data_IF_656521368305
#
_entry.id   IF_656521368305
#
_cell.length_a   1.000
_cell.length_b   1.000
_cell.length_c   1.000
_cell.angle_alpha   90.00
_cell.angle_beta   90.00
_cell.angle_gamma   90.00
#
_symmetry.space_group_name_H-M   'P 1'
#
loop_
_entity.id
_entity.type
_entity.pdbx_description
1 polymer ?
#
# COMPACT_ATOMS: atom_id res chain seq x y z
N UNK A 1 -13.04 -7.75 -0.88
CA UNK A 1 -12.87 -7.49 0.47
C UNK A 1 -11.99 -6.58 1.22
N UNK A 2 -11.06 -6.12 0.16
CA UNK A 2 -9.53 -4.94 0.70
C UNK A 2 -10.73 -3.85 0.83
N UNK A 3 -11.35 -3.77 -0.53
CA UNK A 3 -12.12 -1.95 -0.64
C UNK A 3 -13.48 -1.92 0.53
N UNK A 4 -13.64 -3.25 1.05
CA UNK A 4 -14.95 -3.23 2.11
C UNK A 4 -14.23 -2.75 3.45
N UNK A 5 -13.06 -2.51 4.03
CA UNK A 5 -12.24 -2.67 5.29
C UNK A 5 -12.43 -1.57 5.88
N UNK A 6 -12.61 -0.08 4.78
CA UNK A 6 -12.79 1.24 5.45
C UNK A 6 -14.49 1.78 5.22
N UNK A 7 -15.27 0.68 5.29
CA UNK A 7 -16.96 0.82 6.07
C UNK A 7 -16.89 1.74 6.45
N UNK A 8 -15.83 1.99 7.55
CA UNK A 8 -16.15 3.21 9.25
C UNK A 8 -16.46 4.19 8.66
N UNK A 9 -15.19 4.57 7.88
CA UNK A 9 -14.94 6.17 7.02
C UNK A 9 -15.88 6.44 6.37
N UNK A 10 -15.73 8.22 6.63
CA UNK A 10 -17.07 9.06 5.84
C UNK A 10 -16.91 8.89 4.29
N UNK A 11 -15.49 9.21 3.89
CA UNK A 11 -14.91 8.75 2.32
C UNK A 11 -15.42 8.05 1.39
N UNK A 12 -15.93 6.57 2.05
CA UNK A 12 -15.95 5.63 1.14
C UNK A 12 -16.77 5.30 0.33
N UNK A 13 -17.27 5.80 -0.32
CA UNK A 13 -18.65 5.89 -1.12
C UNK A 13 -18.65 4.36 -1.85
N UNK A 14 -18.22 3.65 -2.58
CA UNK A 14 -18.06 2.06 -3.01
C UNK A 14 -18.73 1.45 -1.71
N UNK A 15 -18.00 1.21 -0.55
CA UNK A 15 -18.22 0.12 0.51
C UNK A 15 -18.85 0.61 1.15
N UNK A 16 -20.51 2.22 1.22
CA UNK A 16 -21.22 2.42 1.74
C UNK A 16 -22.31 2.10 0.81
N UNK A 17 -22.25 2.37 -0.63
CA UNK A 17 -23.16 1.96 -1.17
C UNK A 17 -23.36 0.47 -1.62
N UNK A 18 -22.64 -0.61 -1.35
CA UNK A 18 -22.60 -2.24 -1.24
C UNK A 18 -23.15 -2.13 0.22
N UNK A 19 -22.71 -1.85 1.61
CA UNK A 19 -23.53 -2.01 2.48
C UNK A 19 -25.15 -1.50 2.61
N UNK A 20 -25.71 -0.30 1.86
CA UNK A 20 -26.78 0.29 1.62
C UNK A 20 -27.63 -1.13 0.85
N UNK A 21 -26.94 -1.17 -0.26
CA UNK A 21 -27.66 -2.24 -1.15
C UNK A 21 -27.67 -3.39 -0.45
N UNK A 22 -26.99 -3.95 0.10
CA UNK A 22 -27.22 -5.14 0.78
C UNK A 22 -28.10 -5.11 2.28
N UNK A 23 -28.61 -3.76 2.82
CA UNK A 23 -29.39 -3.88 3.53
C UNK A 23 -30.70 -4.41 3.80
N UNK A 24 -31.11 -4.85 2.69
CA UNK A 24 -32.14 -5.50 2.71
C UNK A 24 -31.95 -7.27 2.89
N UNK A 25 -30.72 -7.87 2.11
CA UNK A 25 -30.42 -9.22 2.37
C UNK A 25 -30.20 -9.72 4.05
N UNK A 26 -30.95 -10.64 4.12
CA UNK A 26 -31.55 -11.24 5.05
C UNK A 26 -29.92 -11.94 5.75
N UNK A 27 -29.59 -12.90 4.98
CA UNK A 27 -28.30 -13.67 5.10
C UNK A 27 -26.72 -13.76 4.17
N UNK A 28 -26.06 -12.61 4.77
CA UNK A 28 -24.88 -12.58 4.41
C UNK A 28 -23.25 -13.75 4.79
N UNK A 29 -22.75 -13.86 3.34
CA UNK A 29 -21.17 -14.56 3.63
C UNK A 29 -20.28 -13.85 2.82
N UNK A 30 -19.66 -13.51 3.70
CA UNK A 30 -18.10 -12.83 3.63
C UNK A 30 -17.12 -14.03 3.53
N UNK A 31 -16.48 -14.66 2.23
CA UNK A 31 -15.33 -15.28 2.47
C UNK A 31 -14.12 -14.28 1.96
N UNK A 32 -13.29 -14.91 2.99
CA UNK A 32 -11.91 -14.12 3.24
C UNK A 32 -10.64 -15.04 3.45
N UNK A 33 -9.73 -15.10 2.77
CA UNK A 33 -8.24 -15.52 2.92
C UNK A 33 -7.43 -15.06 4.50
N UNK A 34 -7.84 -13.23 4.36
CA UNK A 34 -6.66 -12.90 5.56
C UNK A 34 -7.61 -11.63 5.77
N UNK A 35 -8.79 -11.92 7.19
CA UNK A 35 -9.72 -10.72 7.71
C UNK A 35 -8.76 -9.59 8.04
N UNK A 36 -7.92 -9.63 8.53
CA UNK A 36 -6.96 -8.51 9.30
C UNK A 36 -5.79 -8.67 8.34
N UNK A 37 -4.92 -7.45 7.95
CA UNK A 37 -3.86 -6.94 7.50
C UNK A 37 -3.01 -5.89 8.25
N UNK A 38 -3.58 -4.78 8.91
CA UNK A 38 -2.98 -3.76 9.90
C UNK A 38 -3.36 -3.07 11.15
N UNK A 39 -5.09 -3.13 11.18
CA UNK A 39 -5.73 -2.68 12.18
C UNK A 39 -7.02 -3.34 12.55
N UNK A 40 -7.42 -3.09 13.41
CA UNK A 40 -8.51 -3.38 14.66
C UNK A 40 -10.30 -3.23 14.06
N UNK A 41 -9.88 -1.63 13.60
CA UNK A 41 -10.95 -1.18 13.03
C UNK A 41 -11.06 -1.77 11.36
N UNK A 42 -10.37 -2.26 10.39
CA UNK A 42 -10.74 -3.21 9.60
C UNK A 42 -11.59 -3.93 10.06
N UNK A 43 -11.13 -4.62 11.51
CA UNK A 43 -12.59 -5.90 11.04
C UNK A 43 -13.35 -5.65 11.96
N UNK A 44 -13.63 -4.23 12.55
CA UNK A 44 -14.93 -3.63 12.23
C UNK A 44 -16.05 -3.35 11.31
N UNK A 45 -15.12 -2.59 10.43
CA UNK A 45 -15.60 -2.46 9.09
C UNK A 45 -15.92 -3.37 8.89
N UNK A 46 -15.59 -4.54 8.42
CA UNK A 46 -16.17 -5.80 7.63
C UNK A 46 -17.39 -6.71 8.85
N UNK A 47 -17.19 -6.76 9.94
CA UNK A 47 -18.12 -7.19 11.01
C UNK A 47 -19.15 -6.56 10.93
N UNK A 48 -19.37 -4.92 10.71
CA UNK A 48 -20.68 -4.39 10.28
C UNK A 48 -21.32 -4.82 9.13
N UNK A 49 -20.81 -4.93 7.99
CA UNK A 49 -21.58 -5.24 6.73
C UNK A 49 -22.59 -6.07 7.14
N UNK A 50 -21.88 -7.72 8.19
CA UNK A 50 -22.71 -8.49 7.91
C UNK A 50 -23.56 -8.20 9.18
N UNK A 51 -23.12 -7.76 10.31
CA UNK A 51 -24.33 -7.33 11.26
C UNK A 51 -23.41 -6.46 12.10
N UNK A 52 -24.30 -5.47 12.07
CA UNK A 52 -23.83 -4.05 12.68
C UNK A 52 -24.16 -4.07 14.22
N UNK A 53 -24.77 -5.14 14.52
CA UNK A 53 -25.32 -5.15 16.21
C UNK A 53 -24.24 -5.90 16.89
N UNK A 54 -22.75 -6.94 16.47
CA UNK A 54 -21.90 -7.70 17.14
C UNK A 54 -21.01 -6.36 17.62
N UNK A 55 -20.79 -5.31 17.62
CA UNK A 55 -19.43 -4.32 18.06
C UNK A 55 -20.38 -3.51 18.36
N UNK A 56 -21.80 -3.02 17.92
CA UNK A 56 -22.51 -1.48 18.28
C UNK A 56 -21.83 -0.82 17.86
N UNK A 57 -21.33 0.59 17.97
CA UNK A 57 -21.02 1.84 17.40
C UNK A 57 -19.31 1.94 17.46
N UNK A 58 -18.94 2.42 16.56
CA UNK A 58 -17.67 2.99 16.54
C UNK A 58 -16.66 3.46 17.81
N UNK A 59 -17.24 4.29 18.22
CA UNK A 59 -17.10 4.74 19.46
C UNK A 59 -16.94 3.56 20.59
N UNK A 60 -17.70 3.25 20.50
CA UNK A 60 -17.98 2.00 22.07
C UNK A 60 -16.83 1.11 21.64
N UNK A 61 -16.68 0.46 20.18
CA UNK A 61 -15.69 -0.36 19.95
C UNK A 61 -13.98 0.06 20.13
N UNK A 62 -13.85 1.39 19.96
CA UNK A 62 -12.51 1.92 19.92
C UNK A 62 -12.77 2.26 21.36
N UNK A 63 -13.21 2.58 22.22
CA UNK A 63 -13.21 2.33 23.46
C UNK A 63 -12.87 0.93 24.05
N UNK A 64 -13.55 -0.12 24.16
CA UNK A 64 -13.45 -1.62 24.63
C UNK A 64 -11.99 -1.90 23.87
N UNK A 65 -11.62 -1.72 22.67
CA UNK A 65 -10.89 -2.93 21.95
C UNK A 65 -9.84 -2.17 21.45
N UNK A 66 -9.54 -0.90 21.41
CA UNK A 66 -8.16 -0.32 21.04
C UNK A 66 -7.29 0.38 21.71
N UNK A 67 -7.62 0.19 22.90
CA UNK A 67 -7.31 0.67 23.93
C UNK A 67 -6.00 -0.49 24.50
N UNK A 68 -5.86 -0.93 25.88
CA UNK A 68 -5.99 -1.64 26.36
C UNK A 68 -6.60 -3.38 26.31
N UNK A 69 -6.01 -3.88 25.28
CA UNK A 69 -7.32 -4.28 24.34
C UNK A 69 -7.61 -5.56 25.22
N UNK A 70 -8.54 -6.08 25.68
CA UNK A 70 -9.23 -7.33 26.14
C UNK A 70 -9.43 -8.10 25.07
N UNK A 71 -8.30 -8.72 24.23
CA UNK A 71 -8.50 -9.72 23.07
C UNK A 71 -9.33 -10.70 23.11
N UNK A 72 -9.29 -11.00 24.59
CA UNK A 72 -10.10 -12.43 25.02
C UNK A 72 -11.93 -12.33 24.78
N UNK A 73 -12.03 -10.98 24.98
CA UNK A 73 -13.93 -10.29 25.23
C UNK A 73 -14.46 -10.37 23.57
N UNK A 74 -12.85 -9.80 22.56
CA UNK A 74 -13.06 -9.88 21.43
C UNK A 74 -12.72 -11.19 20.47
N UNK A 75 -12.51 -12.01 20.91
CA UNK A 75 -12.31 -13.15 19.93
C UNK A 75 -13.76 -14.06 20.55
N UNK A 76 -14.14 -13.57 22.10
CA UNK A 76 -15.93 -14.16 22.45
C UNK A 76 -16.56 -13.77 21.67
N UNK A 77 -16.44 -12.22 20.98
CA UNK A 77 -17.87 -11.51 20.27
C UNK A 77 -17.37 -11.63 19.01
N UNK A 78 -16.29 -12.56 17.92
CA UNK A 78 -16.01 -13.04 17.06
C UNK A 78 -16.66 -14.32 16.92
N UNK A 79 -16.52 -15.57 17.76
CA UNK A 79 -16.57 -16.98 17.46
C UNK A 79 -17.76 -17.27 17.06
N UNK A 80 -18.72 -16.30 17.24
CA UNK A 80 -20.17 -16.79 16.76
C UNK A 80 -20.71 -16.44 14.91
N UNK A 81 -19.67 -15.13 14.84
CA UNK A 81 -19.59 -14.60 13.34
C UNK A 81 -18.64 -14.32 12.53
N UNK A 82 -17.29 -15.57 13.13
CA UNK A 82 -15.84 -15.47 12.45
C UNK A 82 -15.93 -16.75 12.14
N UNK A 83 -15.47 -17.89 11.14
CA UNK A 83 -15.04 -19.33 11.45
C UNK A 83 -13.90 -19.28 10.83
N UNK A 84 -12.35 -20.07 11.41
CA UNK A 84 -11.58 -19.90 10.98
C UNK A 84 -10.85 -21.23 11.01
N UNK A 85 -10.22 -22.42 10.17
CA UNK A 85 -10.32 -23.21 10.65
C UNK A 85 -8.47 -23.31 10.34
N UNK A 86 -7.09 -24.27 11.01
CA UNK A 86 -6.09 -23.54 10.32
C UNK A 86 -5.52 -24.66 9.42
N UNK A 87 -4.85 -25.35 8.95
CA UNK A 87 -4.04 -26.27 8.05
C UNK A 87 -3.71 -27.63 9.19
N UNK A 88 -3.40 -27.30 10.37
CA UNK A 88 -2.68 -28.21 11.66
C UNK A 88 -3.87 -28.48 11.70
N UNK A 89 -5.22 -27.87 11.84
CA UNK A 89 -6.62 -28.56 12.65
C UNK A 89 -7.05 -29.62 11.95
N UNK A 90 -6.90 -29.73 10.44
CA UNK A 90 -7.45 -30.20 9.12
C UNK A 90 -6.41 -31.20 8.82
N UNK A 91 -5.17 -31.48 9.32
CA UNK A 91 -3.84 -32.58 8.64
C UNK A 91 -4.52 -33.70 8.65
N UNK A 92 -5.54 -34.69 9.29
CA UNK A 92 -5.84 -35.98 9.47
C UNK A 92 -6.81 -36.21 7.64
N UNK A 93 -7.22 -34.91 7.40
CA UNK A 93 -7.91 -35.49 5.97
C UNK A 93 -7.65 -34.54 5.46
N UNK A 94 -6.28 -33.81 4.96
CA UNK A 94 -5.72 -33.51 3.73
C UNK A 94 -4.43 -33.05 4.17
N UNK A 95 -3.79 -33.43 3.28
CA UNK A 95 -1.92 -34.20 3.23
C UNK A 95 -1.97 -32.53 2.78
N UNK A 96 -1.20 -31.77 3.90
CA UNK A 96 -0.51 -30.43 3.42
C UNK A 96 1.03 -30.44 3.01
N UNK A 97 1.70 -29.73 1.85
CA UNK A 97 3.37 -29.65 2.28
C UNK A 97 3.95 -28.67 3.75
N UNK A 98 5.27 -29.26 3.85
CA UNK A 98 5.70 -28.77 4.95
C UNK A 98 6.37 -27.19 4.60
N UNK A 99 5.81 -26.30 4.84
CA UNK A 99 6.35 -24.88 4.63
C UNK A 99 7.47 -24.71 5.67
N UNK A 100 8.83 -24.49 5.19
CA UNK A 100 9.89 -24.22 6.48
C UNK A 100 10.89 -22.65 5.64
N UNK A 101 10.09 -22.15 6.59
CA UNK A 101 10.78 -20.52 6.83
C UNK A 101 12.12 -20.58 6.63
N UNK A 102 12.88 -20.34 5.93
CA UNK A 102 14.29 -20.05 6.05
C UNK A 102 15.02 -18.77 6.20
N UNK A 103 15.76 -18.20 7.19
CA UNK A 103 16.32 -16.54 6.98
C UNK A 103 17.56 -17.16 6.59
N UNK A 104 18.26 -16.60 5.05
CA UNK A 104 19.20 -16.14 4.63
C UNK A 104 19.68 -14.70 5.00
N UNK A 105 21.21 -14.54 5.63
CA UNK A 105 21.80 -13.37 5.21
C UNK A 105 22.91 -13.03 3.96
N UNK A 106 22.23 -11.96 3.62
CA UNK A 106 22.73 -11.34 2.78
C UNK A 106 23.73 -9.93 2.81
N UNK A 107 24.96 -10.38 1.92
CA UNK A 107 25.67 -8.90 2.47
C UNK A 107 25.56 -8.63 0.85
N UNK A 108 25.44 -6.79 0.77
CA UNK A 108 25.35 -6.58 -0.65
C UNK A 108 26.44 -6.08 -0.85
N UNK A 109 26.16 -5.99 -2.33
CA UNK A 109 28.00 -5.81 -3.09
C UNK A 109 28.48 -4.18 -2.94
N UNK A 110 29.48 -3.81 -3.39
CA UNK A 110 29.72 -2.28 -3.19
C UNK A 110 29.06 -1.73 -4.21
N UNK A 111 28.83 -2.24 -5.53
CA UNK A 111 27.60 -1.07 -6.18
C UNK A 111 26.47 -1.14 -5.83
N UNK A 112 25.91 -2.39 -5.32
CA UNK A 112 24.33 -2.65 -4.81
C UNK A 112 24.21 -1.49 -3.19
N UNK A 113 25.58 -0.93 -2.58
CA UNK A 113 25.51 -0.36 -1.27
C UNK A 113 25.59 1.75 -2.29
N UNK A 114 26.50 1.86 -2.90
CA UNK A 114 26.28 2.98 -4.11
C UNK A 114 25.03 3.16 -4.82
N UNK A 115 24.26 2.06 -5.43
CA UNK A 115 22.97 2.29 -6.09
C UNK A 115 22.29 2.88 -4.63
N UNK A 116 22.29 2.10 -3.39
CA UNK A 116 21.33 2.58 -2.64
C UNK A 116 21.65 3.77 -2.09
N UNK A 117 22.74 4.32 -1.79
CA UNK A 117 23.56 5.67 -1.40
C UNK A 117 22.54 6.46 -1.93
N UNK A 118 22.89 6.73 -3.65
CA UNK A 118 22.34 7.53 -4.60
C UNK A 118 20.83 7.61 -4.66
N UNK A 119 20.34 6.28 -4.47
CA UNK A 119 18.87 6.78 -4.66
C UNK A 119 18.04 7.10 -3.12
N UNK A 120 18.68 6.98 -2.14
CA UNK A 120 18.49 7.68 -0.61
C UNK A 120 18.76 8.86 -0.89
N UNK A 121 20.12 9.30 -1.15
CA UNK A 121 20.33 10.81 -1.29
C UNK A 121 19.03 11.42 -2.13
N UNK A 122 18.74 11.11 -3.76
CA UNK A 122 17.90 11.43 -4.17
C UNK A 122 16.41 11.81 -3.46
N UNK A 123 16.17 10.55 -2.82
CA UNK A 123 14.99 10.69 -2.26
C UNK A 123 14.80 11.56 -1.09
N UNK A 124 15.91 11.78 -0.62
CA UNK A 124 15.78 13.00 0.73
C UNK A 124 15.73 14.25 0.02
N UNK A 125 16.08 14.62 -1.00
CA UNK A 125 16.11 15.84 -1.36
C UNK A 125 14.03 16.51 -1.29
N UNK A 126 14.65 18.01 -0.74
CA UNK A 126 13.29 18.67 -0.33
C UNK A 126 12.08 19.20 -1.46
N UNK A 127 12.84 19.21 -2.49
CA UNK A 127 12.05 19.29 -4.41
C UNK A 127 12.17 17.97 -5.04
N UNK A 128 11.03 17.14 -5.03
CA UNK A 128 11.18 16.07 -6.17
C UNK A 128 10.03 16.20 -7.10
N UNK A 129 10.42 17.16 -7.91
CA UNK A 129 9.74 17.66 -9.15
C UNK A 129 9.21 16.04 -10.27
N UNK A 130 9.89 15.35 -9.61
CA UNK A 130 9.29 14.00 -10.43
C UNK A 130 8.04 13.67 -9.73
N UNK A 131 8.04 13.44 -8.41
CA UNK A 131 6.45 13.12 -7.46
C UNK A 131 5.73 14.17 -7.60
N UNK A 132 4.68 13.79 -7.53
CA UNK A 132 3.01 15.03 -7.52
C UNK A 132 3.50 14.83 -5.91
N UNK A 133 3.13 16.36 -5.27
CA UNK A 133 3.20 17.45 -4.59
C UNK A 133 2.46 16.51 -3.86
N UNK A 134 0.93 16.28 -4.03
CA UNK A 134 -0.29 15.43 -3.12
C UNK A 134 0.16 14.15 -2.44
N UNK A 135 1.24 12.98 -3.08
CA UNK A 135 1.13 11.85 -3.08
C UNK A 135 2.46 11.61 -2.43
N UNK A 136 3.63 12.29 -2.91
CA UNK A 136 5.24 12.36 -3.01
C UNK A 136 5.41 11.59 -1.58
N UNK A 137 5.01 11.82 -0.30
CA UNK A 137 5.35 11.06 0.78
C UNK A 137 5.11 9.31 0.72
N UNK A 138 3.89 9.05 0.51
CA UNK A 138 3.95 7.87 0.13
C UNK A 138 4.32 6.68 -1.30
N UNK A 139 4.43 8.27 -2.42
CA UNK A 139 5.40 7.06 -3.48
C UNK A 139 6.97 7.15 -2.93
N UNK A 140 6.96 8.20 -2.01
CA UNK A 140 8.64 7.81 -1.44
C UNK A 140 9.40 6.57 -0.79
N UNK A 141 8.20 6.80 0.34
CA UNK A 141 8.18 5.21 1.17
C UNK A 141 8.13 3.94 0.25
N UNK A 142 7.00 3.66 -0.74
CA UNK A 142 7.01 2.51 -1.95
C UNK A 142 8.40 2.45 -2.53
N UNK A 143 9.30 3.48 -2.64
CA UNK A 143 10.52 4.18 -3.44
C UNK A 143 11.54 2.75 -2.46
N UNK A 144 11.44 3.64 -1.06
CA UNK A 144 12.33 3.04 -0.19
C UNK A 144 12.08 1.54 0.27
N UNK A 145 10.57 1.18 0.54
CA UNK A 145 10.52 -0.14 0.12
C UNK A 145 11.13 -1.18 -0.91
N UNK A 146 11.05 -0.60 -2.13
CA UNK A 146 11.56 -1.02 -3.42
C UNK A 146 12.84 -1.64 -3.71
N UNK A 147 13.69 -0.29 -2.77
CA UNK A 147 15.58 -0.39 -2.68
C UNK A 147 15.19 -1.63 -1.56
N UNK A 148 14.76 -1.07 -0.40
CA UNK A 148 15.19 -2.41 0.28
C UNK A 148 14.79 -4.02 0.14
N UNK A 149 14.14 -3.86 -1.04
CA UNK A 149 13.54 -5.43 -1.43
C UNK A 149 14.55 -5.47 -2.54
N UNK A 150 15.40 -4.93 -2.97
CA UNK A 150 15.99 -5.52 -4.50
C UNK A 150 16.41 -4.34 -4.96
N UNK A 151 17.98 -4.04 -5.39
CA UNK A 151 18.05 -3.32 -6.67
C UNK A 151 17.48 -3.30 -7.80
N UNK A 152 16.65 -4.73 -8.64
CA UNK A 152 16.45 -4.82 -9.70
C UNK A 152 14.50 -4.09 -9.44
N UNK A 153 14.47 -4.50 -8.24
CA UNK A 153 12.96 -3.74 -8.12
C UNK A 153 12.79 -2.30 -8.49
N UNK A 154 13.73 -1.82 -7.87
CA UNK A 154 13.53 0.15 -8.52
C UNK A 154 14.01 0.28 -9.63
N UNK A 155 14.69 -0.79 -10.26
CA UNK A 155 14.80 0.04 -11.80
C UNK A 155 13.63 0.31 -12.43
N UNK A 156 12.49 -0.61 -12.42
CA UNK A 156 11.15 -0.20 -12.79
C UNK A 156 10.73 1.11 -12.52
N UNK A 157 10.97 1.75 -11.05
CA UNK A 157 10.16 2.49 -10.74
C UNK A 157 11.16 3.52 -10.87
N UNK A 158 12.52 3.99 -10.95
CA UNK A 158 13.34 4.91 -11.46
C UNK A 158 12.80 5.16 -13.19
N UNK A 159 12.84 4.32 -13.67
CA UNK A 159 12.45 3.92 -14.95
C UNK A 159 11.09 4.74 -15.26
N UNK A 160 10.58 4.80 -14.79
CA UNK A 160 9.27 5.20 -15.04
C UNK A 160 9.16 7.10 -14.54
N UNK A 161 10.03 6.73 -13.45
CA UNK A 161 9.98 8.34 -13.24
C UNK A 161 10.99 8.94 -13.95
N UNK A 162 11.90 8.41 -15.02
CA UNK A 162 12.79 9.20 -15.63
C UNK A 162 12.06 9.54 -17.07
N UNK A 163 11.10 8.74 -17.45
CA UNK A 163 9.51 9.09 -18.33
C UNK A 163 8.99 9.81 -18.45
N UNK A 164 8.36 10.18 -16.56
CA UNK A 164 7.27 10.76 -16.41
C UNK A 164 8.51 12.45 -16.39
N UNK A 165 9.61 12.62 -16.16
CA UNK A 165 10.25 14.26 -15.89
C UNK A 165 10.41 14.39 -17.65
N UNK A 166 10.86 13.37 -18.24
CA UNK A 166 10.79 13.60 -19.72
C UNK A 166 9.69 13.79 -20.39
N UNK A 167 8.33 13.60 -20.11
CA UNK A 167 7.01 13.77 -20.51
C UNK A 167 6.36 15.46 -20.21
N UNK A 168 6.85 15.78 -18.43
CA UNK A 168 6.55 16.79 -18.31
C UNK A 168 7.73 18.30 -19.04
N UNK A 169 8.85 17.68 -18.95
CA UNK A 169 9.29 18.56 -20.32
C UNK A 169 8.55 18.94 -21.51
N UNK A 170 8.14 17.43 -22.39
CA UNK A 170 7.69 17.64 -23.27
C UNK A 170 6.47 18.38 -23.59
N UNK A 171 5.52 18.26 -22.61
CA UNK A 171 3.92 18.20 -22.74
C UNK A 171 3.15 19.51 -21.64
N UNK A 172 4.00 19.67 -20.68
CA UNK A 172 3.99 20.27 -19.74
C UNK A 172 2.41 20.79 -19.06
N UNK A 173 2.17 19.21 -18.99
CA UNK A 173 0.84 18.84 -18.83
C UNK A 173 1.16 17.62 -17.03
N UNK A 174 0.40 17.79 -16.20
CA UNK A 174 0.70 16.79 -15.25
C UNK A 174 0.11 15.85 -14.81
N UNK A 175 -1.27 15.87 -15.03
CA UNK A 175 -2.57 14.55 -14.27
C UNK A 175 -2.86 13.84 -15.44
N UNK A 176 -2.58 12.76 -16.38
CA UNK A 176 -2.09 11.86 -16.97
C UNK A 176 -0.98 11.11 -16.15
N UNK A 177 -0.43 11.02 -14.96
CA UNK A 177 0.70 10.52 -14.43
C UNK A 177 0.32 10.46 -12.99
N UNK A 178 -0.72 10.24 -12.20
CA UNK A 178 -0.97 9.82 -10.97
C UNK A 178 -1.70 8.22 -11.04
N UNK A 179 -2.40 7.72 -12.49
CA UNK A 179 -2.81 7.10 -12.73
C UNK A 179 -1.87 6.07 -12.91
N UNK A 180 -0.65 5.88 -14.05
CA UNK A 180 0.37 5.07 -14.35
C UNK A 180 1.20 4.46 -12.83
N UNK A 181 1.32 5.16 -11.83
CA UNK A 181 2.01 4.55 -10.69
C UNK A 181 0.62 3.61 -9.69
N UNK A 182 -0.52 4.34 -9.97
CA UNK A 182 -1.58 3.35 -9.19
C UNK A 182 -2.06 2.13 -10.39
N UNK A 183 -1.40 1.73 -11.37
CA UNK A 183 -1.48 0.81 -12.34
C UNK A 183 -0.19 -0.21 -12.20
N UNK A 184 0.99 0.22 -11.40
CA UNK A 184 2.66 -0.22 -11.29
C UNK A 184 2.27 -0.83 -9.70
N UNK A 185 1.41 -0.54 -8.88
CA UNK A 185 1.55 -0.68 -7.78
C UNK A 185 -0.11 -1.19 -7.71
N UNK A 186 -0.80 -1.86 -7.19
CA UNK A 186 -1.63 -2.69 -7.02
C UNK A 186 -2.08 -1.94 -5.92
N UNK A 187 -2.37 -0.94 -4.73
CA UNK A 187 -2.46 -0.82 -3.48
C UNK A 187 -1.54 0.60 -2.64
N UNK A 188 -1.62 1.29 -4.12
CA UNK A 188 -1.25 2.76 -3.77
C UNK A 188 -2.32 3.27 -3.35
N UNK A 189 -3.25 3.39 -4.54
CA UNK A 189 -4.80 4.23 -4.07
C UNK A 189 -5.07 3.35 -2.71
N UNK A 190 -5.12 2.23 -2.06
CA UNK A 190 -5.44 1.33 -1.24
C UNK A 190 -4.54 2.48 0.31
N UNK A 191 -3.39 2.74 0.00
CA UNK A 191 -2.50 3.46 0.91
C UNK A 191 -2.82 4.68 1.10
N UNK A 192 -3.33 5.54 0.13
CA UNK A 192 -3.27 7.07 -0.22
C UNK A 192 -4.52 6.82 0.63
N UNK A 193 -5.63 6.24 0.85
CA UNK A 193 -7.11 6.36 1.42
C UNK A 193 -6.71 6.78 2.90
N UNK A 194 -5.53 5.46 3.40
CA UNK A 194 -4.80 5.71 4.71
C UNK A 194 -4.23 6.89 5.50
N UNK A 195 -3.93 7.97 4.10
CA UNK A 195 -3.05 8.62 4.64
C UNK A 195 -3.94 10.65 4.26
N UNK A 196 -4.03 10.91 5.38
CA UNK A 196 -4.85 11.90 5.09
C UNK A 196 -3.73 12.99 4.82
N UNK A 197 -3.47 13.42 3.55
CA UNK A 197 -2.38 14.56 3.26
C UNK A 197 -2.99 15.85 2.46
N UNK A 198 -2.90 16.56 2.60
CA UNK A 198 -3.69 17.85 2.12
C UNK A 198 -3.25 17.95 0.30
N UNK A 199 -3.86 17.85 -0.13
CA UNK A 199 -3.86 18.15 -1.93
C UNK A 199 -3.94 19.99 -1.90
N UNK A 200 -2.27 20.40 -2.04
CA UNK A 200 -2.35 21.89 -2.36
C UNK A 200 -2.04 21.33 -3.77
N UNK A 201 -2.11 22.23 -4.70
CA UNK A 201 -1.68 21.98 -6.50
C UNK A 201 -1.11 23.17 -6.69
N UNK A 202 -0.25 23.43 -6.78
CA UNK A 202 0.62 24.63 -7.70
C UNK A 202 1.24 24.84 -8.56
N UNK A 203 1.38 25.84 -9.57
CA UNK A 203 1.18 25.64 -11.42
C UNK A 203 2.76 25.69 -11.31
N UNK A 204 3.65 25.27 -12.39
CA UNK A 204 5.18 25.05 -12.37
C UNK A 204 5.39 26.64 -13.80
N UNK A 205 6.45 26.97 -12.86
CA UNK A 205 7.23 28.33 -13.44
C UNK A 205 8.06 28.05 -14.18
N UNK A 206 8.60 28.68 -15.37
CA UNK A 206 9.47 28.92 -16.49
C UNK A 206 11.06 28.26 -15.95
N UNK A 207 11.57 28.58 -14.72
CA UNK A 207 12.51 28.89 -14.71
C UNK A 207 12.79 26.58 -14.01
N UNK A 208 12.35 25.82 -14.06
CA UNK A 208 12.56 24.82 -13.89
C UNK A 208 12.59 23.69 -14.94
N UNK A 209 12.95 24.13 -16.28
CA UNK A 209 12.56 23.03 -17.20
C UNK A 209 14.52 22.74 -17.70
N UNK A 210 15.03 23.54 -16.94
CA UNK A 210 16.56 23.14 -17.42
C UNK A 210 17.20 22.01 -16.12
N UNK A 211 16.60 22.33 -15.22
CA UNK A 211 16.53 21.35 -13.67
C UNK A 211 15.79 20.34 -13.95
N UNK A 212 14.98 20.22 -14.60
CA UNK A 212 14.54 18.97 -15.05
C UNK A 212 14.63 18.16 -16.36
N UNK A 213 15.98 18.75 -16.78
CA UNK A 213 16.23 17.87 -18.27
C UNK A 213 17.42 17.05 -17.69
N UNK A 214 18.37 18.07 -16.44
CA UNK A 214 19.39 17.40 -15.86
C UNK A 214 19.33 16.36 -14.74
N UNK A 215 17.92 15.79 -13.91
CA UNK A 215 17.24 15.18 -13.65
C UNK A 215 17.21 14.06 -13.97
N UNK A 216 16.67 14.11 -15.50
CA UNK A 216 16.43 13.00 -16.15
C UNK A 216 17.38 12.20 -16.37
N UNK A 217 18.96 12.85 -16.76
CA UNK A 217 20.24 12.36 -17.13
C UNK A 217 20.53 11.74 -15.83
N UNK A 218 20.24 12.10 -14.45
CA UNK A 218 20.38 10.90 -13.12
C UNK A 218 19.85 9.95 -13.13
N UNK A 219 18.38 9.90 -13.51
CA UNK A 219 17.68 8.63 -13.08
C UNK A 219 17.13 7.75 -14.60
N UNK A 220 18.08 7.93 -15.57
CA UNK A 220 18.40 6.92 -16.70
C UNK A 220 19.57 6.25 -16.35
N UNK A 221 19.26 5.19 -16.50
CA UNK A 221 20.59 3.93 -15.80
C UNK A 221 21.52 3.81 -16.74
N UNK A 222 22.63 4.60 -15.53
CA UNK A 222 23.99 3.97 -15.40
C UNK A 222 24.15 2.76 -15.66
N UNK A 223 23.78 2.08 -16.90
CA UNK A 223 24.89 0.87 -17.08
C UNK A 223 24.35 -0.20 -17.16
N UNK A 224 23.59 -1.44 -17.70
CA UNK A 224 23.00 -2.52 -17.24
C UNK A 224 23.84 -3.34 -16.55
N UNK A 225 23.58 -3.51 -14.74
CA UNK A 225 23.95 -4.76 -14.06
C UNK A 225 24.21 -6.07 -14.93
N UNK A 226 25.23 -6.29 -15.29
CA UNK A 226 25.78 -8.06 -15.95
C UNK A 226 24.78 -8.97 -15.36
N UNK A 227 24.40 -9.80 -15.80
CA UNK A 227 23.29 -10.53 -15.34
C UNK A 227 24.68 -11.52 -14.31
N UNK A 228 24.32 -11.58 -12.84
CA UNK A 228 25.19 -12.19 -11.82
C UNK A 228 23.98 -13.39 -11.83
N UNK A 229 24.09 -14.67 -12.27
CA UNK A 229 23.36 -15.84 -11.50
C UNK A 229 23.59 -16.14 -10.09
N UNK A 230 22.87 -15.87 -9.07
CA UNK A 230 22.32 -16.51 -7.93
C UNK A 230 21.14 -16.81 -8.13
#
# INVERSE_FOLDING_TARGET
MHRLRNVYKKGNIIARTLKNAMAHVQSKVLLTATPLQNSLLKLYGLVSIIDGRVFGDLDSFRAQFTGRANFDALRKRLAPVCKRTLRQQVQPYVSYTARRAIVQEFTPSDEERELSRLVADYLRRPDLKALPEGQRQLISLVLWKLLASSSRAITGALATMAERLQNLLNSGNSEALAQSLDEDYEGLADTADEWEGDEDESALASSERATIAAKIAELRPVKKPSPIER
#
